data_IF_490978226678
#
_entry.id   IF_490978226678
#
_cell.length_a   1.000
_cell.length_b   1.000
_cell.length_c   1.000
_cell.angle_alpha   90.00
_cell.angle_beta   90.00
_cell.angle_gamma   90.00
#
_symmetry.space_group_name_H-M   'P 1'
#
loop_
_entity.id
_entity.type
_entity.pdbx_description
1 polymer ?
#
# COMPACT_ATOMS: atom_id res chain seq x y z
N UNK A 1 42.40 20.57 62.44
CA UNK A 1 42.61 20.17 61.67
C UNK A 1 41.91 19.57 60.69
N UNK A 2 40.62 20.43 60.04
CA UNK A 2 39.29 19.74 59.20
C UNK A 2 39.86 19.47 57.94
N UNK A 3 40.12 17.94 57.82
CA UNK A 3 40.16 17.36 56.81
C UNK A 3 38.62 17.53 55.79
N UNK A 4 38.63 17.81 54.78
CA UNK A 4 37.49 18.24 54.03
C UNK A 4 37.03 17.06 53.02
N UNK A 5 36.19 15.93 53.27
CA UNK A 5 36.10 15.03 52.82
C UNK A 5 35.82 15.32 51.20
N UNK A 6 36.61 15.38 50.21
CA UNK A 6 36.27 15.72 48.71
C UNK A 6 34.79 14.21 48.74
N UNK A 7 34.05 14.74 47.53
CA UNK A 7 32.97 14.33 47.31
C UNK A 7 33.25 13.11 46.16
N UNK A 8 32.43 12.22 45.77
CA UNK A 8 32.43 11.30 44.86
C UNK A 8 33.22 11.46 43.61
N UNK A 9 32.61 12.84 43.08
CA UNK A 9 32.63 13.20 41.89
C UNK A 9 34.30 13.81 41.39
N UNK A 10 34.56 14.58 42.44
CA UNK A 10 35.78 14.60 42.58
C UNK A 10 36.72 13.55 42.30
N UNK A 11 37.16 12.77 43.46
CA UNK A 11 37.69 11.66 42.88
C UNK A 11 37.87 11.05 41.51
N UNK A 12 36.61 11.13 41.06
CA UNK A 12 36.14 10.32 39.68
C UNK A 12 37.08 11.25 38.76
N UNK A 13 36.74 12.52 38.66
CA UNK A 13 37.41 14.02 37.69
C UNK A 13 39.14 13.71 38.11
N UNK A 14 39.23 13.68 39.20
CA UNK A 14 40.93 13.58 39.46
C UNK A 14 41.17 12.33 38.62
N UNK A 15 40.85 10.92 38.81
CA UNK A 15 40.98 9.86 38.45
C UNK A 15 41.30 9.58 36.45
N UNK A 16 40.33 10.58 35.67
CA UNK A 16 40.25 10.21 34.37
C UNK A 16 40.99 11.52 33.86
N UNK A 17 41.32 13.04 34.49
CA UNK A 17 42.26 13.74 34.24
C UNK A 17 43.69 13.44 34.79
N UNK A 18 43.92 12.31 34.94
CA UNK A 18 45.40 12.18 35.66
C UNK A 18 46.10 11.46 34.19
N UNK A 19 46.74 12.19 33.99
CA UNK A 19 48.27 12.28 32.71
C UNK A 19 49.03 11.10 33.02
N UNK A 20 49.27 10.42 31.82
CA UNK A 20 50.14 8.86 31.80
C UNK A 20 51.31 9.06 30.40
N UNK A 21 52.45 8.97 31.14
CA UNK A 21 53.26 9.24 30.28
C UNK A 21 53.26 7.46 29.66
N UNK A 22 53.58 6.99 28.38
CA UNK A 22 53.95 5.73 27.60
C UNK A 22 55.12 6.18 27.10
N UNK A 23 56.03 5.47 27.51
CA UNK A 23 57.73 5.87 26.77
C UNK A 23 57.25 3.99 26.50
N UNK A 24 58.34 4.51 25.16
CA UNK A 24 58.75 3.13 24.30
C UNK A 24 60.36 3.41 24.50
N UNK A 25 60.85 2.37 25.11
CA UNK A 25 62.25 2.78 25.13
C UNK A 25 62.89 1.17 24.48
N UNK A 26 64.34 1.06 24.20
CA UNK A 26 64.95 0.12 23.44
C UNK A 26 65.55 -0.39 24.52
N UNK A 27 65.29 -1.48 24.04
CA UNK A 27 65.52 -3.03 25.22
C UNK A 27 67.25 -3.00 25.45
N UNK A 28 67.56 -3.19 24.44
CA UNK A 28 69.47 -3.17 24.73
C UNK A 28 70.10 -1.76 25.23
N UNK A 29 69.90 -0.74 24.30
CA UNK A 29 70.77 0.44 24.53
C UNK A 29 69.78 1.07 26.42
N UNK A 30 68.73 1.03 26.27
CA UNK A 30 67.92 1.89 27.73
C UNK A 30 67.43 3.82 27.03
N UNK A 31 67.72 3.62 25.57
CA UNK A 31 67.23 4.77 24.61
C UNK A 31 65.66 5.00 25.02
N UNK A 32 65.03 6.14 25.30
CA UNK A 32 64.06 6.80 25.14
C UNK A 32 63.48 6.88 23.37
N UNK A 33 62.73 6.01 22.83
CA UNK A 33 62.95 6.42 21.22
C UNK A 33 61.65 7.02 21.02
N UNK A 34 60.63 7.03 21.93
CA UNK A 34 59.28 7.54 22.11
C UNK A 34 58.58 8.34 23.05
N UNK A 35 58.19 9.33 23.77
CA UNK A 35 57.34 8.96 24.48
C UNK A 35 56.05 9.94 24.17
N UNK A 36 54.69 9.29 24.65
CA UNK A 36 53.33 9.78 24.58
C UNK A 36 52.52 10.13 25.90
N UNK A 37 52.37 11.29 25.70
CA UNK A 37 51.42 11.53 27.07
C UNK A 37 49.83 11.31 26.63
N UNK A 38 49.66 10.26 27.53
CA UNK A 38 47.96 9.71 27.40
C UNK A 38 47.14 10.16 28.62
N UNK A 39 46.26 10.81 28.76
CA UNK A 39 45.00 10.90 29.59
C UNK A 39 44.29 9.55 29.05
N UNK A 40 43.39 8.93 30.10
CA UNK A 40 42.04 8.26 29.81
C UNK A 40 40.95 8.64 28.69
N UNK A 41 40.80 9.99 29.31
CA UNK A 41 39.76 10.80 28.46
C UNK A 41 40.26 11.16 26.87
N UNK A 42 41.27 10.99 26.76
CA UNK A 42 41.98 11.81 25.58
C UNK A 42 41.89 10.14 24.58
N UNK A 43 42.05 8.92 24.83
CA UNK A 43 42.54 7.47 24.65
C UNK A 43 40.79 7.49 24.18
N UNK A 44 39.62 7.12 24.88
CA UNK A 44 38.43 7.32 25.14
C UNK A 44 38.18 8.36 23.94
N UNK A 45 38.49 9.47 23.74
CA UNK A 45 38.19 10.62 22.64
C UNK A 45 38.17 10.29 20.95
N UNK A 46 39.60 9.97 21.55
CA UNK A 46 40.26 9.64 19.62
C UNK A 46 39.75 7.93 19.48
N UNK A 47 39.70 6.74 20.59
CA UNK A 47 39.14 5.44 20.16
C UNK A 47 37.31 6.24 19.90
N UNK A 48 36.35 6.51 20.52
CA UNK A 48 35.15 6.99 20.06
C UNK A 48 35.15 7.83 18.09
N UNK A 49 36.15 8.74 18.07
CA UNK A 49 36.07 9.55 16.87
C UNK A 49 36.79 8.02 15.88
N UNK A 50 37.39 7.13 16.12
CA UNK A 50 37.70 6.25 15.83
C UNK A 50 36.87 5.33 14.95
N UNK A 51 36.34 4.71 15.98
CA UNK A 51 35.03 3.88 15.78
C UNK A 51 34.14 4.79 15.00
N UNK A 52 33.58 6.02 15.10
CA UNK A 52 32.68 7.05 14.70
C UNK A 52 33.02 6.55 13.22
N UNK A 53 34.42 7.35 12.93
CA UNK A 53 34.96 6.95 11.35
C UNK A 53 34.77 5.67 10.57
N UNK A 54 35.13 4.57 11.42
CA UNK A 54 35.24 3.48 11.00
C UNK A 54 33.58 2.71 10.88
N UNK A 55 33.16 3.30 11.48
CA UNK A 55 31.17 2.79 11.61
C UNK A 55 30.70 3.76 10.24
N UNK A 56 30.84 5.03 9.77
CA UNK A 56 30.40 5.82 8.68
C UNK A 56 31.20 5.71 7.44
N UNK A 57 32.17 5.02 7.73
CA UNK A 57 33.20 4.95 6.19
C UNK A 57 32.23 2.92 5.77
N UNK A 58 31.76 2.16 6.84
CA UNK A 58 31.47 0.98 6.46
C UNK A 58 30.14 1.41 6.16
N UNK A 59 29.38 2.17 6.77
CA UNK A 59 27.98 2.63 6.23
C UNK A 59 28.18 3.45 4.41
N UNK A 60 29.16 3.92 4.60
CA UNK A 60 29.36 4.82 3.26
C UNK A 60 30.35 3.47 2.12
N UNK A 61 30.88 3.09 2.58
CA UNK A 61 31.15 1.69 1.25
C UNK A 61 29.82 0.76 1.26
N UNK A 62 28.76 0.53 2.19
CA UNK A 62 27.81 -0.50 1.77
C UNK A 62 26.95 0.64 0.79
N UNK A 63 26.35 1.72 0.89
CA UNK A 63 26.09 2.54 0.02
C UNK A 63 26.52 2.78 -1.21
N UNK A 64 28.18 2.93 -1.55
CA UNK A 64 28.64 2.97 -2.92
C UNK A 64 28.92 1.72 -3.08
N UNK A 65 29.15 0.66 -2.49
CA UNK A 65 29.23 -0.80 -3.16
C UNK A 65 27.48 -1.17 -3.88
N UNK A 66 27.95 -1.92 -4.72
CA UNK A 66 26.24 -2.80 -4.94
C UNK A 66 25.76 -3.84 -3.71
N UNK A 67 26.82 -4.10 -2.79
CA UNK A 67 26.08 -4.66 -1.81
C UNK A 67 25.10 -4.40 -0.95
N UNK A 68 24.50 -2.87 -1.03
CA UNK A 68 23.17 -2.75 -0.02
C UNK A 68 22.30 -3.11 -1.22
N UNK A 69 22.09 -3.29 -1.76
CA UNK A 69 20.67 -3.49 -3.12
C UNK A 69 20.60 -5.26 -2.84
N UNK A 70 21.54 -6.16 -2.28
CA UNK A 70 21.38 -7.42 -1.90
C UNK A 70 20.53 -7.60 -0.32
N UNK A 71 21.59 -6.97 0.33
CA UNK A 71 21.01 -7.07 1.38
C UNK A 71 19.79 -6.14 2.30
N UNK A 72 19.61 -4.77 2.07
CA UNK A 72 18.46 -4.08 2.14
C UNK A 72 17.35 -3.91 1.05
N UNK A 73 17.10 -4.56 0.05
CA UNK A 73 15.70 -5.09 -0.77
C UNK A 73 15.41 -3.70 -1.53
N UNK A 74 16.35 -2.91 -1.69
CA UNK A 74 16.24 -1.75 -2.50
C UNK A 74 16.93 -1.99 -4.28
N UNK A 75 15.89 -2.80 -5.03
CA UNK A 75 15.51 -3.59 -5.93
C UNK A 75 15.93 -2.01 -7.11
N UNK A 76 15.81 -1.20 -7.57
CA UNK A 76 15.96 -0.10 -8.36
C UNK A 76 14.58 -0.23 -9.23
N UNK A 77 14.30 0.05 -9.22
CA UNK A 77 12.24 0.42 -9.88
C UNK A 77 12.40 0.09 -11.11
N UNK A 78 13.62 0.64 -11.78
CA UNK A 78 13.77 0.40 -13.42
C UNK A 78 14.31 -1.68 -13.78
N UNK A 79 14.59 -2.09 -12.63
CA UNK A 79 14.92 -3.19 -13.05
C UNK A 79 13.53 -4.04 -12.88
N UNK A 80 12.59 -3.78 -11.34
CA UNK A 80 11.29 -4.13 -11.33
C UNK A 80 10.45 -3.80 -12.80
N UNK A 81 10.55 -2.79 -13.39
CA UNK A 81 9.73 -2.31 -14.81
C UNK A 81 10.15 -3.04 -15.76
N UNK A 82 11.66 -3.39 -15.93
CA UNK A 82 12.08 -4.21 -17.22
C UNK A 82 11.50 -5.58 -16.48
N UNK A 83 11.81 -6.36 -15.74
CA UNK A 83 11.39 -7.81 -14.89
C UNK A 83 9.77 -7.78 -15.49
N UNK A 84 8.72 -6.98 -14.65
CA UNK A 84 7.39 -6.92 -15.24
C UNK A 84 7.13 -6.75 -16.97
N UNK A 85 7.62 -6.32 -17.57
CA UNK A 85 7.24 -6.39 -19.08
C UNK A 85 7.96 -7.00 -19.76
N UNK A 86 9.05 -7.94 -19.18
CA UNK A 86 9.59 -8.93 -20.10
C UNK A 86 8.64 -10.49 -19.84
N UNK A 87 8.10 -10.52 -18.02
CA UNK A 87 7.07 -11.31 -17.55
C UNK A 87 5.50 -11.09 -18.16
N UNK A 88 5.67 -9.73 -18.56
CA UNK A 88 4.07 -9.89 -19.32
C UNK A 88 4.38 -10.48 -20.66
N UNK A 89 5.51 -10.08 -21.92
CA UNK A 89 5.64 -10.36 -22.50
C UNK A 89 5.71 -12.34 -22.50
N UNK A 90 6.07 -12.79 -21.81
CA UNK A 90 6.50 -13.88 -21.49
C UNK A 90 5.31 -14.95 -21.28
N UNK A 91 4.46 -14.25 -20.47
CA UNK A 91 2.80 -14.84 -20.18
C UNK A 91 1.87 -14.61 -21.06
N UNK A 92 2.32 -13.49 -21.94
CA UNK A 92 1.05 -13.70 -23.94
C UNK A 92 1.64 -14.42 -24.63
N UNK A 93 2.91 -14.59 -24.49
CA UNK A 93 3.67 -15.94 -25.30
C UNK A 93 2.87 -16.91 -24.86
N UNK A 94 3.46 -17.30 -23.53
CA UNK A 94 2.99 -18.76 -23.30
C UNK A 94 1.03 -18.94 -23.48
N UNK A 95 0.34 -17.89 -23.24
CA UNK A 95 -0.67 -18.12 -23.57
C UNK A 95 -1.06 -18.43 -24.90
N UNK A 96 -0.30 -18.07 -25.76
CA UNK A 96 -0.34 -18.15 -27.17
C UNK A 96 -0.39 -19.62 -27.82
N UNK A 97 0.35 -19.83 -27.38
CA UNK A 97 1.52 -21.09 -27.62
C UNK A 97 0.40 -22.51 -26.83
N UNK A 98 -0.29 -22.16 -25.74
CA UNK A 98 -1.16 -22.88 -25.27
C UNK A 98 -2.31 -23.15 -25.92
N UNK A 99 -2.85 -22.05 -26.15
CA UNK A 99 -4.47 -22.12 -27.15
C UNK A 99 -3.79 -22.71 -28.40
N UNK A 100 -2.68 -22.64 -28.85
CA UNK A 100 -2.45 -23.54 -30.02
C UNK A 100 -2.13 -24.47 -29.95
N UNK A 101 -1.63 -25.35 -29.07
CA UNK A 101 -1.13 -26.81 -28.45
C UNK A 101 -2.75 -27.40 -28.31
N UNK A 102 -4.04 -26.27 -27.60
CA UNK A 102 -4.97 -26.95 -27.56
C UNK A 102 -6.06 -27.21 -28.95
N UNK A 103 -5.89 -25.98 -29.58
CA UNK A 103 -6.04 -25.87 -30.85
C UNK A 103 -6.07 -27.49 -32.03
N UNK A 104 -4.40 -27.65 -32.14
CA UNK A 104 -3.77 -28.59 -32.58
C UNK A 104 -4.35 -30.57 -32.33
N UNK A 105 -4.56 -30.11 -30.62
CA UNK A 105 -5.55 -31.55 -30.07
C UNK A 105 -6.23 -31.52 -30.55
N UNK A 106 -7.16 -30.37 -30.67
CA UNK A 106 -8.70 -30.80 -30.88
C UNK A 106 -8.68 -31.18 -32.32
N UNK A 107 -8.23 -30.54 -33.13
CA UNK A 107 -7.70 -31.12 -34.85
C UNK A 107 -7.69 -32.28 -34.54
N UNK A 108 -6.60 -32.97 -33.50
CA UNK A 108 -6.03 -34.47 -34.07
C UNK A 108 -6.90 -35.17 -32.95
N UNK A 109 -7.70 -34.73 -32.44
CA UNK A 109 -8.90 -35.31 -31.68
C UNK A 109 -10.18 -35.65 -32.83
N UNK A 110 -10.58 -34.56 -33.82
CA UNK A 110 -11.58 -34.45 -34.77
C UNK A 110 -10.78 -35.15 -36.21
N UNK A 111 -9.53 -35.53 -36.41
CA UNK A 111 -9.22 -36.32 -37.63
C UNK A 111 -9.26 -37.74 -37.12
N UNK A 112 -8.99 -38.62 -35.99
CA UNK A 112 -9.17 -39.67 -35.37
C UNK A 112 -10.44 -40.25 -35.39
N UNK A 113 -11.54 -39.00 -35.28
CA UNK A 113 -12.70 -39.87 -35.27
C UNK A 113 -13.43 -39.87 -33.90
N UNK A 114 -12.33 -39.80 -32.55
CA UNK A 114 -12.48 -39.27 -31.32
C UNK A 114 -13.37 -38.01 -30.93
N UNK A 115 -14.26 -37.83 -30.79
CA UNK A 115 -15.60 -37.08 -31.07
C UNK A 115 -16.44 -36.72 -29.82
N UNK A 116 -15.75 -36.81 -28.33
CA UNK A 116 -16.14 -36.96 -27.58
C UNK A 116 -17.08 -35.08 -26.99
N UNK A 117 -18.27 -35.24 -27.35
CA UNK A 117 -18.67 -33.48 -27.46
C UNK A 117 -18.54 -32.84 -26.45
N UNK A 118 -17.59 -32.15 -26.52
CA UNK A 118 -17.17 -31.04 -25.37
C UNK A 118 -18.72 -30.04 -25.15
N UNK A 119 -19.29 -30.27 -24.26
CA UNK A 119 -20.11 -29.80 -23.63
C UNK A 119 -19.51 -28.14 -23.65
N UNK A 120 -19.59 -27.48 -24.64
CA UNK A 120 -19.65 -25.71 -24.14
C UNK A 120 -20.82 -25.61 -23.49
N UNK A 121 -20.64 -25.53 -22.02
CA UNK A 121 -21.26 -24.59 -21.46
C UNK A 121 -21.97 -23.03 -21.52
N UNK A 122 -22.84 -22.47 -22.25
CA UNK A 122 -22.71 -21.24 -22.58
C UNK A 122 -23.68 -20.36 -21.29
N UNK A 123 -22.32 -20.41 -20.18
CA UNK A 123 -22.60 -20.19 -18.97
C UNK A 123 -21.56 -18.80 -18.44
N UNK A 124 -21.47 -18.01 -19.35
CA UNK A 124 -20.25 -16.65 -19.24
C UNK A 124 -21.16 -15.64 -18.08
N UNK A 125 -21.89 -16.34 -16.98
CA UNK A 125 -22.48 -15.17 -16.24
C UNK A 125 -22.20 -15.48 -14.72
N UNK A 126 -21.83 -16.52 -14.36
CA UNK A 126 -21.36 -16.99 -13.03
C UNK A 126 -20.00 -17.57 -13.13
N UNK A 127 -18.54 -16.69 -13.49
CA UNK A 127 -17.46 -16.72 -13.03
C UNK A 127 -17.70 -16.40 -11.52
N UNK A 128 -18.14 -16.89 -10.47
CA UNK A 128 -18.13 -16.43 -9.09
C UNK A 128 -16.86 -17.40 -8.44
N UNK A 129 -15.65 -16.83 -8.50
CA UNK A 129 -14.56 -17.23 -8.01
C UNK A 129 -15.27 -17.97 -6.17
N UNK A 130 -15.69 -19.09 -6.08
CA UNK A 130 -15.88 -19.66 -5.40
C UNK A 130 -14.75 -20.14 -3.88
N UNK A 131 -14.03 -19.34 -3.24
CA UNK A 131 -13.33 -19.97 -2.67
C UNK A 131 -14.15 -20.67 -1.31
N UNK A 132 -13.62 -21.74 -1.20
CA UNK A 132 -14.64 -22.67 -0.06
C UNK A 132 -13.45 -22.07 1.73
N UNK A 133 -13.25 -21.25 1.81
CA UNK A 133 -12.46 -20.25 3.24
C UNK A 133 -13.46 -18.88 3.03
N UNK A 134 -13.96 -18.46 2.06
CA UNK A 134 -14.54 -17.85 2.28
C UNK A 134 -16.62 -18.01 3.07
N UNK A 135 -16.87 -17.10 4.37
CA UNK A 135 -17.74 -17.33 4.79
C UNK A 135 -18.52 -16.00 4.60
N UNK A 136 -19.36 -16.12 3.59
CA UNK A 136 -20.29 -15.42 3.55
C UNK A 136 -21.06 -14.21 4.14
N UNK A 137 -21.32 -14.67 5.81
CA UNK A 137 -21.24 -14.18 6.73
C UNK A 137 -20.31 -13.64 7.55
N UNK A 138 -18.97 -13.98 7.16
CA UNK A 138 -17.95 -13.46 7.87
C UNK A 138 -17.50 -12.03 7.48
N UNK A 139 -18.31 -11.59 6.11
CA UNK A 139 -17.76 -10.72 5.15
C UNK A 139 -18.64 -9.20 5.92
N UNK A 140 -18.45 -8.59 6.92
CA UNK A 140 -18.98 -7.17 7.46
C UNK A 140 -18.99 -6.26 6.29
N UNK A 141 -19.50 -6.01 5.38
CA UNK A 141 -19.19 -4.86 4.04
C UNK A 141 -19.35 -3.49 5.08
N UNK A 142 -18.10 -3.18 5.53
CA UNK A 142 -18.59 -1.72 6.00
C UNK A 142 -18.77 -0.48 4.81
N UNK A 143 -19.95 0.36 4.86
CA UNK A 143 -19.67 0.85 4.07
C UNK A 143 -18.91 2.05 4.06
N UNK A 144 -18.42 2.23 2.55
CA UNK A 144 -17.23 3.17 2.57
C UNK A 144 -17.96 4.91 2.44
N UNK A 145 -17.38 5.48 3.15
CA UNK A 145 -17.72 6.93 3.06
C UNK A 145 -18.08 7.54 1.45
N UNK A 146 -17.68 6.98 0.56
CA UNK A 146 -18.36 7.16 -0.56
C UNK A 146 -19.38 6.59 -1.13
N UNK A 147 -19.91 5.72 -0.85
CA UNK A 147 -21.11 5.14 -0.76
C UNK A 147 -22.30 5.67 0.12
N UNK A 148 -21.70 6.04 0.92
CA UNK A 148 -22.83 6.90 1.99
C UNK A 148 -22.88 8.15 1.49
N UNK A 149 -21.87 9.04 0.72
CA UNK A 149 -21.87 10.51 -0.07
C UNK A 149 -22.96 10.56 -1.29
N UNK A 150 -22.63 9.17 -1.74
CA UNK A 150 -23.48 8.75 -3.00
C UNK A 150 -24.93 8.51 -2.48
N UNK A 151 -25.12 7.89 -1.73
CA UNK A 151 -26.65 7.41 -1.47
C UNK A 151 -27.39 8.97 -1.38
N UNK A 152 -26.58 9.94 -0.27
CA UNK A 152 -27.14 10.74 0.37
C UNK A 152 -27.40 12.03 -1.03
N UNK A 153 -26.77 11.93 -1.91
CA UNK A 153 -26.72 12.87 -3.15
C UNK A 153 -28.13 12.31 -4.06
N UNK A 154 -27.98 10.93 -4.14
CA UNK A 154 -28.92 10.37 -5.28
C UNK A 154 -30.66 10.44 -4.07
N UNK A 155 -30.46 10.33 -3.23
CA UNK A 155 -31.78 10.41 -2.53
C UNK A 155 -31.89 11.84 -2.64
N UNK A 156 -31.29 12.83 -2.70
CA UNK A 156 -31.60 14.56 -2.27
C UNK A 156 -32.00 14.48 -4.13
N UNK A 157 -31.43 13.98 -5.06
CA UNK A 157 -31.81 14.25 -6.73
C UNK A 157 -33.23 13.25 -6.81
N UNK A 158 -33.32 11.87 -6.40
CA UNK A 158 -35.07 11.41 -5.94
C UNK A 158 -35.96 12.38 -5.42
N UNK A 159 -35.98 13.14 -4.40
CA UNK A 159 -36.61 13.97 -3.74
C UNK A 159 -37.12 15.16 -4.72
N UNK A 160 -35.85 16.06 -5.34
CA UNK A 160 -35.99 16.83 -5.78
C UNK A 160 -36.75 16.85 -7.34
N UNK A 161 -36.60 15.53 -7.46
CA UNK A 161 -37.00 14.67 -8.80
C UNK A 161 -39.00 14.29 -8.72
N UNK A 162 -39.47 14.16 -7.36
CA UNK A 162 -40.75 14.16 -7.05
C UNK A 162 -41.00 15.66 -6.60
N UNK A 163 -40.89 16.48 -5.82
CA UNK A 163 -40.92 17.38 -5.78
C UNK A 163 -41.44 18.27 -7.11
N UNK A 164 -40.46 18.42 -7.97
CA UNK A 164 -40.56 18.81 -9.44
C UNK A 164 -42.46 18.43 -10.14
N UNK A 165 -42.51 17.19 -9.88
CA UNK A 165 -43.16 16.16 -10.52
C UNK A 165 -44.68 16.57 -9.68
N UNK A 166 -44.52 17.10 -8.41
CA UNK A 166 -45.96 17.40 -7.77
C UNK A 166 -46.23 18.92 -7.68
N UNK A 167 -45.18 19.81 -7.97
CA UNK A 167 -45.34 21.13 -8.60
C UNK A 167 -46.35 20.97 -10.02
N UNK A 168 -45.98 20.38 -11.03
CA UNK A 168 -46.08 20.20 -12.01
C UNK A 168 -47.54 19.91 -11.93
N UNK A 169 -48.11 19.86 -10.64
CA UNK A 169 -49.79 18.78 -10.68
C UNK A 169 -50.72 19.72 -9.86
N UNK A 170 -50.49 20.70 -9.16
CA UNK A 170 -51.68 21.90 -8.62
C UNK A 170 -52.21 22.48 -9.57
N UNK A 171 -53.40 22.44 -9.83
CA UNK A 171 -54.23 23.03 -10.30
C UNK A 171 -54.41 24.80 -10.22
N UNK A 172 -53.25 25.70 -10.95
CA UNK A 172 -53.67 26.95 -10.49
C UNK A 172 -55.11 27.47 -10.46
N UNK A 173 -55.70 28.02 -8.85
CA UNK A 173 -57.01 28.75 -8.67
C UNK A 173 -56.74 30.37 -9.78
N UNK A 174 -58.25 30.33 -10.38
CA UNK A 174 -58.07 31.48 -11.09
C UNK A 174 -59.65 31.46 -11.16
N UNK A 175 -60.18 32.75 -10.97
CA UNK A 175 -61.44 33.24 -10.63
C UNK A 175 -62.37 33.67 -11.91
N UNK A 176 -63.43 32.82 -12.65
CA UNK A 176 -64.07 33.95 -12.95
C UNK A 176 -65.57 33.28 -12.55
N UNK A 177 -66.49 33.94 -12.61
CA UNK A 177 -67.98 34.30 -12.75
C UNK A 177 -68.32 33.39 -14.15
N UNK A 178 -69.87 33.42 -14.11
CA UNK A 178 -70.30 33.81 -15.41
C UNK A 178 -69.84 32.32 -16.40
N UNK A 179 -71.26 31.59 -16.90
CA UNK A 179 -72.18 32.07 -17.47
C UNK A 179 -72.89 30.80 -17.43
N UNK A 180 -74.08 30.40 -17.05
CA UNK A 180 -75.24 29.88 -17.18
C UNK A 180 -75.80 29.39 -18.80
N UNK A 181 -75.79 28.26 -19.24
CA UNK A 181 -76.51 27.63 -20.44
C UNK A 181 -76.21 25.64 -20.44
N UNK A 182 -76.73 24.50 -19.88
CA UNK A 182 -77.66 24.62 -20.54
C UNK A 182 -77.81 22.94 -20.05
N UNK A 183 -79.15 23.24 -19.19
CA UNK A 183 -79.86 22.29 -18.86
C UNK A 183 -81.25 22.02 -20.40
N UNK A 184 -80.59 20.38 -20.54
CA UNK A 184 -81.84 19.81 -21.64
C UNK A 184 -81.32 18.75 -22.71
N UNK A 185 -81.56 17.66 -22.44
CA UNK A 185 -81.45 16.59 -22.84
C UNK A 185 -80.72 15.06 -22.74
N UNK A 186 -82.07 14.28 -22.04
CA UNK A 186 -82.15 13.22 -22.30
C UNK A 186 -82.79 12.24 -20.88
N UNK A 187 -84.13 12.41 -20.80
CA UNK A 187 -84.79 11.68 -20.05
C UNK A 187 -85.46 10.24 -20.95
N UNK A 188 -85.73 9.14 -19.90
CA UNK A 188 -86.01 8.11 -20.89
C UNK A 188 -85.55 7.37 -21.47
N UNK A 189 -85.16 6.00 -20.47
CA UNK A 189 -85.65 4.90 -20.48
C UNK A 189 -85.55 4.22 -19.23
N UNK A 190 -86.76 3.51 -18.75
CA UNK A 190 -86.97 2.96 -18.12
C UNK A 190 -87.08 1.38 -17.35
N UNK A 191 -86.63 0.84 -16.54
CA UNK A 191 -86.60 -0.19 -16.14
C UNK A 191 -88.17 -1.14 -16.34
N UNK A 192 -87.92 -2.42 -15.78
CA UNK A 192 -88.47 -2.99 -14.67
C UNK A 192 -87.33 -3.32 -13.21
#
# INVERSE_FOLDING_TARGET
MATQKESRKEQLKRKWLSKYRLVVMDDETFEEKASFRLSRLNIFVFGSLFALVVITFTVLLLIYTPLRQYVLGYTAVENKQETLQLLLKSNSLEKKVKNSEAYITSLKKVLVGDIKPQRHDKDTASVRNYNPKFDPKAVIIKRSKQDSILRKQVEEEDVKARERNNEANEPRAGNSEDDSRNTQQQEETETP
#
